data_IF_407731388751
#
_entry.id   IF_407731388751
#
_cell.length_a   1.000
_cell.length_b   1.000
_cell.length_c   1.000
_cell.angle_alpha   90.00
_cell.angle_beta   90.00
_cell.angle_gamma   90.00
#
_symmetry.space_group_name_H-M   'P 1'
#
loop_
_entity.id
_entity.type
_entity.pdbx_description
1 polymer ?
#
# COMPACT_ATOMS: atom_id res chain seq x y z
N UNK A 1 35.61 50.98 19.85
CA UNK A 1 36.20 50.15 19.11
C UNK A 1 36.93 49.08 19.70
N UNK A 2 37.08 47.86 18.94
CA UNK A 2 37.65 46.87 19.45
C UNK A 2 39.52 46.82 18.97
N UNK A 3 40.42 47.20 19.82
CA UNK A 3 41.90 47.29 19.06
C UNK A 3 41.91 46.30 18.23
N UNK A 4 42.38 46.05 16.64
CA UNK A 4 42.56 45.00 15.81
C UNK A 4 43.89 44.70 16.72
N UNK A 5 43.95 43.74 17.29
CA UNK A 5 44.82 42.72 17.68
C UNK A 5 46.04 42.87 16.18
N UNK A 6 47.08 42.90 16.69
CA UNK A 6 47.92 42.54 15.63
C UNK A 6 48.36 41.12 15.44
N UNK A 7 48.56 40.17 14.18
CA UNK A 7 48.95 38.82 14.04
C UNK A 7 50.25 38.51 14.81
N UNK A 8 51.06 39.72 14.94
CA UNK A 8 52.30 39.51 15.66
C UNK A 8 52.07 38.94 17.42
N UNK A 9 50.97 39.29 17.77
CA UNK A 9 50.66 39.10 19.32
C UNK A 9 50.16 37.59 19.51
N UNK A 10 50.09 36.76 18.89
CA UNK A 10 49.86 35.34 18.59
C UNK A 10 51.39 34.78 19.12
N UNK A 11 52.18 34.81 17.91
CA UNK A 11 53.67 34.67 18.32
C UNK A 11 54.42 35.09 19.34
N UNK A 12 53.79 35.00 20.95
CA UNK A 12 54.40 35.62 22.07
C UNK A 12 54.62 34.32 22.55
N UNK A 13 56.36 33.97 22.87
CA UNK A 13 56.81 32.34 23.28
C UNK A 13 56.00 31.94 24.67
N UNK A 14 55.69 32.27 25.39
CA UNK A 14 54.47 31.79 26.19
C UNK A 14 53.38 30.88 25.70
N UNK A 15 52.77 31.58 24.81
CA UNK A 15 51.39 31.27 23.84
C UNK A 15 51.72 29.94 23.24
N UNK A 16 53.53 30.29 22.44
CA UNK A 16 53.72 29.42 21.49
C UNK A 16 54.14 27.91 22.57
N UNK A 17 54.89 28.30 23.23
CA UNK A 17 54.98 26.88 24.01
C UNK A 17 53.87 26.49 24.72
N UNK A 18 52.40 27.24 24.70
CA UNK A 18 51.39 26.25 25.83
C UNK A 18 50.10 25.28 24.17
N UNK A 19 50.63 26.09 23.33
CA UNK A 19 49.74 25.67 22.05
C UNK A 19 50.86 24.23 21.64
N UNK A 20 52.11 24.45 21.64
CA UNK A 20 53.28 23.11 21.31
C UNK A 20 52.77 22.00 23.09
N UNK A 21 52.59 22.77 23.78
CA UNK A 21 52.00 21.23 24.82
C UNK A 21 50.81 20.75 24.70
N UNK A 22 50.02 21.91 24.46
CA UNK A 22 48.53 21.33 23.90
C UNK A 22 48.48 20.48 22.62
N UNK A 23 48.35 20.68 21.61
CA UNK A 23 48.68 19.93 20.40
C UNK A 23 49.90 18.73 20.71
N UNK A 24 50.67 18.80 21.47
CA UNK A 24 51.77 17.81 21.68
C UNK A 24 50.87 16.89 22.54
N UNK A 25 50.17 16.86 23.41
CA UNK A 25 49.16 16.34 24.48
C UNK A 25 48.01 16.02 23.62
N UNK A 26 47.20 16.13 22.10
CA UNK A 26 46.43 15.38 21.57
C UNK A 26 47.24 14.40 21.04
N UNK A 27 48.62 14.63 20.12
CA UNK A 27 49.42 13.59 19.87
C UNK A 27 50.08 12.76 20.50
N UNK A 28 50.02 12.84 21.65
CA UNK A 28 50.90 11.88 22.80
C UNK A 28 49.52 11.15 23.33
N UNK A 29 48.02 11.31 23.35
CA UNK A 29 47.41 11.26 24.06
C UNK A 29 46.27 10.08 22.49
N UNK A 30 46.58 10.88 21.38
CA UNK A 30 46.18 9.83 20.29
C UNK A 30 46.65 8.50 20.10
N UNK A 31 48.65 8.63 20.37
CA UNK A 31 49.31 7.43 19.99
C UNK A 31 49.37 6.83 21.37
N UNK A 32 49.07 7.55 22.53
CA UNK A 32 48.73 6.12 23.14
C UNK A 32 47.42 5.36 23.00
N UNK A 33 46.09 5.83 22.64
CA UNK A 33 44.96 4.94 22.29
C UNK A 33 45.67 3.91 21.40
N UNK A 34 46.23 4.85 19.80
CA UNK A 34 46.75 3.75 19.47
C UNK A 34 47.16 2.56 19.68
N UNK A 35 48.28 3.07 20.46
CA UNK A 35 48.89 1.47 21.30
C UNK A 35 48.30 0.87 22.26
N UNK A 36 47.26 1.28 22.93
CA UNK A 36 46.61 0.91 23.78
C UNK A 36 45.78 -0.63 22.80
N UNK A 37 44.90 -0.04 21.97
CA UNK A 37 44.32 -0.99 20.68
C UNK A 37 45.04 -1.37 19.91
N UNK A 38 46.24 -1.71 20.06
CA UNK A 38 47.27 -2.30 19.52
C UNK A 38 47.61 -3.28 20.53
N UNK A 39 48.12 -3.05 21.64
CA UNK A 39 48.80 -3.79 22.46
C UNK A 39 47.90 -4.65 23.53
N UNK A 40 46.46 -4.22 23.43
CA UNK A 40 45.81 -4.66 25.05
C UNK A 40 45.34 -6.01 24.64
N UNK A 41 45.33 -6.95 25.16
CA UNK A 41 44.80 -8.38 24.94
C UNK A 41 43.11 -8.34 24.52
N UNK A 42 42.34 -7.68 25.44
CA UNK A 42 40.90 -7.54 25.59
C UNK A 42 40.56 -6.76 23.98
N UNK A 43 41.37 -6.13 23.29
CA UNK A 43 40.77 -5.43 22.71
C UNK A 43 41.33 -5.71 21.47
N UNK A 44 42.20 -7.15 21.14
CA UNK A 44 42.89 -8.01 20.51
C UNK A 44 41.40 -8.41 19.31
N UNK A 45 40.60 -8.41 19.67
CA UNK A 45 39.81 -8.77 18.61
C UNK A 45 39.23 -7.96 17.92
N UNK A 46 38.90 -6.82 17.84
CA UNK A 46 39.33 -5.86 16.98
C UNK A 46 40.64 -5.14 16.15
N UNK A 47 41.84 -5.94 15.92
CA UNK A 47 42.62 -5.97 15.85
C UNK A 47 42.95 -6.21 14.38
N UNK A 48 42.27 -7.18 13.64
CA UNK A 48 41.68 -7.75 12.70
C UNK A 48 41.73 -6.59 11.36
N UNK A 49 41.00 -5.59 12.30
CA UNK A 49 40.55 -4.20 11.22
C UNK A 49 42.00 -2.77 11.16
N UNK A 50 43.34 -3.40 11.34
CA UNK A 50 44.38 -2.98 11.25
C UNK A 50 44.29 -1.29 11.68
N UNK A 51 44.94 -0.34 10.72
CA UNK A 51 45.01 1.15 10.97
C UNK A 51 43.80 1.55 11.46
N UNK A 52 42.74 1.55 10.70
CA UNK A 52 41.44 2.17 11.07
C UNK A 52 40.44 2.15 12.69
N UNK A 53 41.00 1.06 13.08
CA UNK A 53 40.51 0.43 14.60
C UNK A 53 41.61 1.48 15.30
N UNK A 54 42.92 1.68 15.15
CA UNK A 54 43.91 2.04 15.97
C UNK A 54 43.45 3.56 16.00
N UNK A 55 43.92 4.08 14.61
CA UNK A 55 43.22 5.58 14.32
C UNK A 55 41.88 5.85 14.83
N UNK A 56 41.10 4.74 14.86
CA UNK A 56 39.05 5.49 15.60
C UNK A 56 39.50 5.26 17.09
N UNK A 57 40.54 4.97 17.63
CA UNK A 57 40.34 4.93 19.13
C UNK A 57 41.19 5.92 19.68
N UNK A 58 42.37 6.19 18.76
CA UNK A 58 43.01 7.42 19.14
C UNK A 58 42.12 8.66 18.94
N UNK A 59 41.66 8.39 17.78
CA UNK A 59 41.23 9.90 17.88
C UNK A 59 39.31 10.10 18.69
N UNK A 60 38.90 8.89 19.06
CA UNK A 60 37.78 9.15 20.37
C UNK A 60 38.75 9.11 21.43
N UNK A 61 39.91 9.16 22.26
CA UNK A 61 40.12 9.26 23.39
C UNK A 61 40.76 11.03 23.46
N UNK A 62 41.29 11.95 22.29
CA UNK A 62 41.42 13.09 22.04
C UNK A 62 40.19 13.68 22.08
N UNK A 63 38.97 13.20 21.20
CA UNK A 63 37.70 13.89 20.95
C UNK A 63 37.22 13.70 22.54
N UNK A 64 37.28 12.71 23.54
CA UNK A 64 37.09 12.53 25.02
C UNK A 64 37.75 13.49 25.69
N UNK A 65 38.50 13.96 25.62
CA UNK A 65 39.98 14.69 26.34
C UNK A 65 39.27 16.54 25.75
N UNK A 66 39.06 16.63 24.58
CA UNK A 66 38.62 18.17 24.11
C UNK A 66 36.95 18.40 24.43
N UNK A 67 36.17 17.13 24.66
CA UNK A 67 34.67 17.67 25.30
C UNK A 67 35.34 18.20 26.85
N UNK A 68 36.30 18.16 27.77
CA UNK A 68 36.16 18.13 28.74
C UNK A 68 37.06 19.95 28.64
N UNK A 69 37.69 19.89 27.45
CA UNK A 69 38.66 20.83 27.58
C UNK A 69 38.05 21.97 26.94
N UNK A 70 36.91 22.23 26.26
CA UNK A 70 35.45 23.01 25.59
C UNK A 70 35.11 23.94 26.91
N UNK A 71 34.64 23.30 27.59
CA UNK A 71 33.85 23.54 28.85
C UNK A 71 34.64 24.89 29.86
N UNK A 72 35.88 24.22 29.99
CA UNK A 72 36.69 24.89 30.87
C UNK A 72 37.15 26.31 30.77
N UNK A 73 36.98 26.93 29.38
CA UNK A 73 37.78 28.03 29.11
C UNK A 73 36.11 29.11 29.04
N UNK A 74 35.18 28.72 29.41
CA UNK A 74 33.78 29.07 29.74
C UNK A 74 33.03 29.52 31.02
N UNK A 75 33.90 28.62 31.91
CA UNK A 75 33.68 28.48 33.42
C UNK A 75 34.51 30.08 34.31
N UNK A 76 33.72 31.08 33.55
CA UNK A 76 34.02 32.46 34.24
C UNK A 76 34.50 33.02 35.14
N UNK A 77 33.87 32.32 36.37
CA UNK A 77 33.72 32.35 37.72
C UNK A 77 35.39 31.79 37.85
N UNK A 78 35.65 30.36 37.52
CA UNK A 78 36.69 29.67 38.13
C UNK A 78 37.64 30.40 37.54
N UNK A 79 37.94 31.08 35.82
CA UNK A 79 38.93 31.53 35.71
C UNK A 79 39.13 32.68 36.22
N UNK A 80 38.43 33.95 36.86
CA UNK A 80 38.42 34.62 37.93
C UNK A 80 39.58 34.42 38.69
N UNK A 81 39.13 33.38 39.56
CA UNK A 81 40.30 33.12 40.35
C UNK A 81 41.47 32.59 40.35
N UNK A 82 41.57 31.82 38.84
CA UNK A 82 42.88 31.39 38.59
C UNK A 82 43.83 31.76 37.91
N UNK A 83 43.26 33.03 36.70
CA UNK A 83 44.18 33.72 35.90
C UNK A 83 45.19 34.72 37.09
N UNK A 84 44.62 35.51 38.11
CA UNK A 84 46.04 36.01 38.80
C UNK A 84 47.16 35.02 39.21
N UNK A 85 46.69 33.98 39.23
CA UNK A 85 47.93 32.59 39.76
C UNK A 85 48.51 31.91 38.75
N UNK A 86 48.03 32.18 38.07
CA UNK A 86 48.50 31.58 36.82
C UNK A 86 48.86 32.09 35.29
N UNK A 87 49.91 33.22 36.15
CA UNK A 87 50.49 33.97 34.92
C UNK A 87 51.18 33.23 33.52
N UNK A 88 51.25 31.94 33.39
CA UNK A 88 51.80 31.27 32.03
C UNK A 88 50.70 30.29 30.97
N UNK A 89 49.50 30.60 31.29
CA UNK A 89 48.25 30.23 31.11
C UNK A 89 48.02 31.70 30.21
N UNK A 90 47.81 31.27 28.72
CA UNK A 90 47.00 32.50 27.83
C UNK A 90 45.19 32.44 28.60
N UNK A 91 45.16 32.41 29.55
CA UNK A 91 43.66 32.88 30.27
C UNK A 91 43.39 33.87 30.16
N UNK A 92 43.43 35.08 29.65
CA UNK A 92 43.05 36.43 28.79
C UNK A 92 42.11 36.15 27.43
N UNK A 93 42.77 34.93 26.57
CA UNK A 93 42.11 34.54 25.58
C UNK A 93 41.11 33.40 25.64
N UNK A 94 40.24 33.33 26.72
CA UNK A 94 39.68 32.09 26.81
C UNK A 94 38.51 31.63 25.48
N UNK A 95 38.11 32.69 24.91
CA UNK A 95 37.01 32.55 24.08
C UNK A 95 37.83 32.25 22.95
N UNK A 96 39.70 32.42 22.88
CA UNK A 96 39.77 32.19 21.18
C UNK A 96 40.63 30.91 21.62
N UNK A 97 40.56 30.73 22.82
CA UNK A 97 41.27 28.70 23.70
C UNK A 97 40.18 28.02 22.89
N UNK A 98 38.80 28.73 23.15
CA UNK A 98 37.78 27.84 23.09
C UNK A 98 37.47 27.36 21.38
N UNK A 99 37.79 28.95 20.87
CA UNK A 99 38.06 28.39 19.23
C UNK A 99 38.58 27.18 18.68
N UNK A 100 39.92 27.35 19.28
CA UNK A 100 41.13 26.25 18.99
C UNK A 100 40.34 24.74 19.11
N UNK A 101 40.11 24.86 20.18
CA UNK A 101 39.31 23.41 20.93
C UNK A 101 38.53 23.09 20.40
N UNK A 102 37.38 23.56 19.71
CA UNK A 102 36.42 23.67 19.03
C UNK A 102 37.16 23.32 17.00
N UNK A 103 37.90 24.01 16.73
CA UNK A 103 39.05 23.73 15.36
C UNK A 103 39.94 21.94 15.51
N UNK A 104 40.33 21.87 16.93
CA UNK A 104 40.93 20.64 17.07
C UNK A 104 39.58 19.61 17.46
N UNK A 105 38.64 19.28 17.79
CA UNK A 105 37.07 18.64 17.66
C UNK A 105 36.93 18.55 16.31
N UNK A 106 36.55 19.47 15.39
CA UNK A 106 36.09 18.82 14.01
C UNK A 106 37.16 18.11 13.48
N UNK A 107 38.48 18.61 13.14
CA UNK A 107 39.75 17.83 12.89
C UNK A 107 39.56 15.85 13.55
N UNK A 108 39.61 16.16 14.49
CA UNK A 108 39.54 14.83 15.44
C UNK A 108 37.87 14.25 15.12
N UNK A 109 37.10 15.03 14.96
CA UNK A 109 35.71 13.90 14.33
C UNK A 109 35.88 13.39 12.98
N UNK A 110 36.18 14.45 11.89
CA UNK A 110 36.61 13.68 10.56
C UNK A 110 37.41 12.56 10.63
N UNK A 111 38.70 12.75 11.28
CA UNK A 111 39.22 11.40 11.82
C UNK A 111 38.57 9.95 12.18
N UNK A 112 37.85 10.33 13.29
CA UNK A 112 37.74 9.21 14.20
C UNK A 112 36.03 8.85 13.21
N UNK A 113 35.25 9.22 12.43
CA UNK A 113 34.38 9.04 11.57
C UNK A 113 34.77 8.47 10.52
N UNK A 114 36.37 9.22 9.53
CA UNK A 114 36.65 8.30 8.44
C UNK A 114 37.03 7.13 8.78
N UNK A 115 37.37 6.74 9.74
CA UNK A 115 38.21 5.58 10.55
C UNK A 115 37.00 4.70 10.74
N UNK A 116 36.04 5.42 11.26
CA UNK A 116 34.87 4.08 11.68
C UNK A 116 34.18 3.75 10.41
N UNK A 117 33.98 4.83 9.17
CA UNK A 117 33.95 3.93 7.77
C UNK A 117 34.82 3.01 7.37
N UNK A 118 35.95 3.40 7.33
CA UNK A 118 37.25 2.37 6.81
C UNK A 118 36.52 0.69 7.60
N UNK A 119 36.20 0.99 8.98
CA UNK A 119 36.22 0.06 9.54
C UNK A 119 34.65 -0.61 8.70
N UNK A 120 33.97 -0.05 9.22
CA UNK A 120 32.59 -0.65 8.73
C UNK A 120 32.82 -1.25 7.26
N UNK A 121 33.51 -0.74 5.96
CA UNK A 121 33.85 -1.33 4.67
C UNK A 121 34.91 -2.59 4.77
N UNK A 122 35.54 -2.55 6.02
CA UNK A 122 36.41 -3.58 5.72
C UNK A 122 35.44 -5.09 6.26
N UNK A 123 34.49 -4.79 7.53
CA UNK A 123 33.68 -5.52 8.50
C UNK A 123 32.82 -6.22 6.64
N UNK A 124 31.94 -5.16 6.33
CA UNK A 124 31.35 -6.21 5.13
C UNK A 124 32.09 -6.78 4.44
N UNK A 125 33.44 -6.30 4.02
CA UNK A 125 34.09 -7.13 2.96
C UNK A 125 34.12 -8.45 3.43
N UNK A 126 34.58 -8.70 4.74
CA UNK A 126 34.84 -9.99 4.86
C UNK A 126 33.55 -10.43 5.81
N UNK A 127 32.24 -9.92 6.12
CA UNK A 127 31.15 -10.71 6.39
C UNK A 127 29.29 -10.17 5.97
N UNK A 128 30.04 -9.17 5.07
CA UNK A 128 27.91 -9.10 4.73
C UNK A 128 28.16 -9.53 3.58
N UNK A 129 28.84 -9.83 2.65
CA UNK A 129 28.47 -10.13 1.52
C UNK A 129 28.04 -11.32 0.88
N UNK A 130 27.97 -12.49 2.10
CA UNK A 130 27.42 -13.36 2.35
C UNK A 130 26.05 -13.50 2.31
N UNK A 131 25.65 -12.50 3.27
CA UNK A 131 24.25 -12.45 3.09
C UNK A 131 23.45 -11.39 2.13
N UNK A 132 24.23 -10.69 1.29
CA UNK A 132 23.61 -9.57 0.39
C UNK A 132 23.40 -10.55 -1.01
N UNK A 133 24.47 -11.58 -1.30
CA UNK A 133 24.87 -12.42 -2.08
C UNK A 133 23.42 -13.23 -2.19
N UNK A 134 22.91 -14.08 -0.83
CA UNK A 134 21.31 -14.73 -0.57
C UNK A 134 20.54 -13.58 -0.62
N UNK A 135 20.33 -12.46 -0.17
CA UNK A 135 19.20 -11.82 -0.47
C UNK A 135 19.16 -11.25 -1.87
N UNK A 136 20.21 -10.18 -2.24
CA UNK A 136 20.57 -10.47 -3.97
C UNK A 136 19.99 -11.03 -4.65
N UNK A 137 20.46 -12.86 -4.56
CA UNK A 137 20.30 -13.54 -5.06
C UNK A 137 19.21 -13.98 -5.52
N UNK A 138 18.16 -13.80 -3.76
CA UNK A 138 16.31 -14.50 -4.05
C UNK A 138 15.69 -13.07 -4.45
N UNK A 139 16.14 -12.14 -4.33
CA UNK A 139 15.48 -10.82 -5.29
C UNK A 139 15.27 -10.86 -6.76
N UNK A 140 16.84 -11.25 -7.58
CA UNK A 140 17.42 -11.27 -8.59
C UNK A 140 16.48 -12.29 -9.37
N UNK A 141 16.44 -13.84 -8.58
CA UNK A 141 15.60 -14.64 -9.40
C UNK A 141 13.95 -14.15 -8.93
N UNK A 142 13.88 -13.57 -7.80
CA UNK A 142 12.13 -13.50 -8.15
C UNK A 142 12.09 -12.07 -9.09
N UNK A 143 12.48 -11.19 -9.37
CA UNK A 143 12.95 -10.27 -10.47
C UNK A 143 12.68 -10.87 -11.70
N UNK A 144 13.67 -11.73 -11.91
CA UNK A 144 13.61 -11.96 -13.45
C UNK A 144 12.64 -13.18 -13.98
N UNK A 145 12.26 -13.79 -12.49
CA UNK A 145 10.39 -14.87 -12.60
C UNK A 145 9.37 -14.03 -13.58
N UNK A 146 9.31 -12.80 -12.44
CA UNK A 146 7.96 -11.89 -12.41
C UNK A 146 8.20 -11.33 -14.43
N UNK A 147 9.55 -10.64 -14.42
CA UNK A 147 9.66 -10.69 -16.06
C UNK A 147 9.23 -11.68 -17.42
N UNK A 148 10.01 -12.58 -16.94
CA UNK A 148 9.53 -14.00 -17.87
C UNK A 148 8.46 -14.73 -17.72
N UNK A 149 7.66 -14.08 -16.19
CA UNK A 149 5.98 -14.12 -16.50
C UNK A 149 5.22 -13.35 -17.39
N UNK A 150 5.86 -11.98 -17.00
CA UNK A 150 4.72 -11.63 -17.54
C UNK A 150 5.31 -10.91 -19.10
N UNK A 151 6.33 -11.11 -19.69
CA UNK A 151 6.06 -11.15 -21.13
C UNK A 151 5.78 -12.01 -22.13
N UNK A 152 5.16 -13.36 -21.18
CA UNK A 152 4.29 -14.24 -22.20
C UNK A 152 3.18 -13.64 -23.04
N UNK A 153 2.97 -14.04 -23.96
CA UNK A 153 2.05 -13.78 -25.28
C UNK A 153 0.93 -13.77 -24.51
N UNK A 154 0.44 -12.41 -24.45
CA UNK A 154 -1.23 -11.79 -24.29
C UNK A 154 -1.15 -10.63 -25.45
N UNK A 155 -2.95 -10.95 -25.49
CA UNK A 155 -3.67 -10.36 -26.60
C UNK A 155 -4.73 -9.64 -26.07
N UNK A 156 -4.64 -8.81 -26.34
CA UNK A 156 -6.14 -7.66 -26.08
C UNK A 156 -6.96 -8.07 -27.30
N UNK A 157 -8.14 -8.60 -26.70
CA UNK A 157 -9.27 -9.00 -27.72
C UNK A 157 -10.16 -7.86 -27.94
N UNK A 158 -10.42 -7.53 -27.09
CA UNK A 158 -11.71 -6.25 -26.94
C UNK A 158 -11.67 -5.35 -26.09
N UNK A 159 -12.00 -3.86 -26.62
CA UNK A 159 -11.97 -3.10 -25.56
C UNK A 159 -13.67 -2.60 -25.72
N UNK A 160 -13.94 -2.13 -24.84
CA UNK A 160 -15.28 -1.78 -24.13
C UNK A 160 -15.37 -0.47 -23.94
N UNK A 161 -15.62 0.99 -24.30
CA UNK A 161 -15.87 1.93 -23.24
C UNK A 161 -16.73 2.20 -22.43
N UNK A 162 -16.71 2.18 -21.35
CA UNK A 162 -17.81 2.49 -20.08
C UNK A 162 -18.67 4.17 -19.93
N UNK A 163 -19.74 4.34 -19.20
CA UNK A 163 -19.58 5.33 -18.96
C UNK A 163 -18.62 6.18 -17.74
N UNK A 164 -18.49 7.00 -17.56
CA UNK A 164 -18.33 7.85 -16.63
C UNK A 164 -16.24 7.52 -16.97
N UNK A 165 -15.82 7.53 -17.57
CA UNK A 165 -14.23 7.43 -17.87
C UNK A 165 -13.94 6.01 -16.79
N UNK A 166 -14.69 4.89 -17.59
CA UNK A 166 -14.34 3.61 -17.07
C UNK A 166 -14.11 2.80 -18.46
N UNK A 167 -13.27 1.83 -18.43
CA UNK A 167 -12.78 1.04 -19.37
C UNK A 167 -12.65 -0.46 -19.48
N UNK A 168 -13.33 -1.29 -20.09
CA UNK A 168 -13.30 -2.31 -19.74
C UNK A 168 -12.05 -3.17 -21.06
N UNK A 169 -11.45 -4.36 -20.68
CA UNK A 169 -10.07 -4.90 -21.80
C UNK A 169 -10.01 -5.87 -21.32
N UNK A 170 -10.54 -6.76 -22.34
CA UNK A 170 -10.57 -8.18 -22.30
C UNK A 170 -9.60 -8.88 -23.01
N UNK A 171 -8.53 -9.41 -22.43
CA UNK A 171 -7.67 -10.22 -23.24
C UNK A 171 -7.46 -11.77 -22.89
N UNK A 172 -6.58 -12.38 -23.74
CA UNK A 172 -6.60 -13.80 -23.79
C UNK A 172 -5.01 -13.84 -22.78
N UNK A 173 -4.45 -14.44 -22.03
CA UNK A 173 -3.51 -15.27 -21.56
C UNK A 173 -3.39 -16.46 -21.66
N UNK A 174 -2.90 -17.59 -22.45
CA UNK A 174 -2.84 -19.17 -22.25
C UNK A 174 -2.56 -19.17 -21.27
N UNK A 175 -1.51 -18.65 -20.69
CA UNK A 175 -0.25 -19.10 -19.28
C UNK A 175 -0.79 -18.75 -17.89
N UNK A 176 -1.95 -18.48 -17.75
CA UNK A 176 -2.45 -17.51 -17.24
C UNK A 176 -3.62 -18.55 -16.18
N UNK A 177 -3.76 -19.03 -15.26
CA UNK A 177 -5.05 -19.26 -14.62
C UNK A 177 -5.34 -18.93 -13.38
N UNK A 178 -6.53 -18.11 -12.96
CA UNK A 178 -6.61 -17.57 -12.07
C UNK A 178 -7.84 -17.87 -11.29
N UNK A 179 -8.34 -17.62 -9.93
CA UNK A 179 -9.85 -17.92 -9.50
C UNK A 179 -10.36 -16.27 -9.38
N UNK A 180 -11.46 -16.88 -9.01
CA UNK A 180 -12.57 -15.07 -8.81
C UNK A 180 -12.19 -14.44 -7.93
N UNK A 181 -12.39 -13.13 -7.96
CA UNK A 181 -11.46 -12.18 -6.94
C UNK A 181 -10.47 -11.99 -6.84
N UNK A 182 -9.25 -12.68 -7.66
CA UNK A 182 -7.62 -12.41 -7.85
C UNK A 182 -7.43 -11.06 -8.97
N UNK A 183 -6.42 -10.59 -8.60
CA UNK A 183 -6.16 -9.54 -9.05
C UNK A 183 -4.57 -9.68 -10.26
N UNK A 184 -4.07 -8.69 -10.90
CA UNK A 184 -3.41 -8.78 -11.37
C UNK A 184 -2.42 -7.49 -11.85
N UNK A 185 -1.03 -7.05 -12.21
CA UNK A 185 -0.36 -6.12 -12.32
C UNK A 185 -0.61 -5.90 -13.82
N UNK A 186 -0.81 -5.03 -14.66
CA UNK A 186 -0.73 -4.57 -16.04
C UNK A 186 0.76 -3.50 -16.14
N UNK A 187 1.45 -4.07 -17.43
CA UNK A 187 2.38 -2.64 -17.92
C UNK A 187 1.61 -2.62 -19.15
N UNK A 188 1.99 -1.13 -19.66
CA UNK A 188 1.86 -0.85 -21.31
C UNK A 188 3.03 -0.48 -21.60
N UNK A 189 3.74 -1.21 -22.25
CA UNK A 189 5.54 -0.71 -22.85
C UNK A 189 4.98 0.66 -23.92
N UNK A 190 4.37 0.71 -24.38
CA UNK A 190 3.62 2.45 -24.99
C UNK A 190 3.52 3.34 -24.24
N UNK A 191 3.31 2.89 -23.25
CA UNK A 191 2.86 4.46 -22.21
C UNK A 191 4.03 4.55 -20.88
N UNK A 192 4.34 3.29 -20.71
CA UNK A 192 5.61 3.65 -19.55
C UNK A 192 6.13 1.87 -19.55
N UNK A 193 7.55 1.61 -19.54
CA UNK A 193 8.69 0.71 -19.87
C UNK A 193 8.54 0.24 -18.30
N UNK A 194 7.68 0.62 -17.28
CA UNK A 194 8.76 0.54 -15.58
C UNK A 194 7.41 0.61 -14.52
N UNK A 195 6.00 1.38 -14.77
CA UNK A 195 5.19 1.45 -13.99
C UNK A 195 4.23 0.23 -13.94
N UNK A 196 3.90 -0.63 -13.12
CA UNK A 196 3.34 -1.51 -13.26
C UNK A 196 1.74 -1.11 -12.04
N UNK A 197 0.84 -1.48 -12.52
CA UNK A 197 -0.93 -1.08 -12.14
C UNK A 197 -1.13 -1.93 -11.61
N UNK A 198 -2.25 -2.18 -10.43
CA UNK A 198 -2.97 -3.44 -9.88
C UNK A 198 -4.25 -3.38 -10.57
N UNK A 199 -5.19 -4.20 -10.88
CA UNK A 199 -5.97 -4.17 -11.16
C UNK A 199 -7.14 -6.18 -10.83
N UNK A 200 -8.30 -5.43 -10.45
CA UNK A 200 -9.03 -6.83 -10.35
C UNK A 200 -9.80 -7.53 -11.50
N UNK A 201 -9.36 -8.35 -11.32
CA UNK A 201 -9.94 -9.63 -12.55
C UNK A 201 -11.61 -9.34 -12.37
N UNK A 202 -12.03 -8.68 -13.61
CA UNK A 202 -14.29 -9.03 -13.15
C UNK A 202 -14.37 -10.10 -14.32
N UNK A 203 -13.87 -10.97 -14.91
CA UNK A 203 -14.29 -11.88 -15.28
C UNK A 203 -14.07 -13.47 -14.68
N UNK A 204 -14.97 -13.95 -15.18
CA UNK A 204 -15.30 -14.86 -14.60
C UNK A 204 -14.54 -16.31 -15.11
N UNK A 205 -13.34 -16.92 -14.15
CA UNK A 205 -12.66 -18.19 -15.08
C UNK A 205 -13.59 -19.27 -15.68
N UNK A 206 -14.57 -19.02 -16.27
CA UNK A 206 -15.32 -19.51 -17.35
C UNK A 206 -15.37 -19.14 -19.01
N UNK A 207 -14.89 -17.92 -18.58
CA UNK A 207 -14.86 -16.50 -19.80
C UNK A 207 -13.83 -17.22 -20.75
N UNK A 208 -14.33 -17.00 -22.01
CA UNK A 208 -12.81 -17.40 -22.90
C UNK A 208 -12.03 -16.31 -22.85
N UNK A 209 -11.85 -15.02 -21.81
CA UNK A 209 -11.19 -13.95 -22.20
C UNK A 209 -10.80 -13.64 -20.38
N UNK A 210 -9.94 -13.05 -20.20
CA UNK A 210 -9.69 -12.21 -18.76
C UNK A 210 -10.12 -10.86 -19.13
N UNK A 211 -11.28 -10.07 -18.07
CA UNK A 211 -11.41 -8.74 -18.09
C UNK A 211 -10.92 -7.88 -16.77
N UNK A 212 -10.35 -6.57 -17.25
CA UNK A 212 -9.92 -5.85 -16.50
C UNK A 212 -11.42 -4.46 -16.70
N UNK A 213 -11.85 -4.04 -15.34
CA UNK A 213 -12.26 -2.99 -15.34
C UNK A 213 -11.30 -1.85 -14.81
N UNK A 214 -11.05 -0.58 -16.19
CA UNK A 214 -10.19 0.08 -15.17
C UNK A 214 -10.81 1.65 -15.60
N UNK A 215 -10.68 3.02 -14.25
CA UNK A 215 -11.63 3.52 -14.04
C UNK A 215 -10.24 4.91 -14.24
N UNK A 216 -9.94 6.04 -15.42
CA UNK A 216 -9.45 6.76 -15.92
C UNK A 216 -9.25 8.14 -14.81
N UNK A 217 -8.86 7.62 -13.19
CA UNK A 217 -8.46 8.75 -12.32
C UNK A 217 -7.40 9.47 -12.59
N UNK A 218 -6.15 8.58 -12.85
CA UNK A 218 -4.63 9.49 -12.60
C UNK A 218 -3.48 9.28 -14.27
N UNK A 219 -3.06 10.30 -13.99
CA UNK A 219 -1.68 9.75 -15.02
C UNK A 219 -1.61 8.73 -15.89
N UNK A 220 -1.41 7.83 -15.42
CA UNK A 220 -1.28 6.52 -15.83
C UNK A 220 -2.44 6.18 -17.03
N UNK A 221 -3.55 5.70 -15.77
CA UNK A 221 -4.91 4.87 -16.13
C UNK A 221 -5.46 6.15 -17.60
N UNK A 222 -5.41 7.88 -17.75
CA UNK A 222 -5.93 8.14 -18.73
C UNK A 222 -5.00 7.89 -19.87
N UNK A 223 -3.35 7.83 -19.55
CA UNK A 223 -2.92 7.96 -20.96
C UNK A 223 -2.80 6.28 -21.54
N UNK A 224 -3.34 4.76 -20.36
CA UNK A 224 -3.26 3.93 -21.17
C UNK A 224 -4.73 3.87 -21.41
N UNK A 225 -5.80 4.25 -21.28
CA UNK A 225 -7.17 4.71 -22.09
C UNK A 225 -6.67 5.37 -23.05
N UNK A 226 -6.19 6.65 -22.95
CA UNK A 226 -5.98 7.26 -24.67
C UNK A 226 -5.29 6.23 -25.65
N UNK A 227 -4.35 5.47 -25.06
CA UNK A 227 -3.28 4.67 -25.75
C UNK A 227 -4.11 3.10 -26.33
N UNK A 228 -5.32 3.08 -25.76
CA UNK A 228 -6.48 2.09 -26.15
C UNK A 228 -7.20 2.81 -26.78
N UNK A 229 -7.52 3.87 -27.48
CA UNK A 229 -8.40 4.71 -27.90
C UNK A 229 -9.58 5.19 -27.45
N UNK A 230 -9.51 4.62 -25.78
CA UNK A 230 -10.79 4.47 -24.43
C UNK A 230 -10.63 6.21 -24.02
N UNK A 231 -9.46 6.77 -24.25
CA UNK A 231 -9.02 8.16 -23.22
C UNK A 231 -10.01 9.38 -23.46
N UNK A 232 -9.57 10.45 -22.92
CA UNK A 232 -9.94 11.88 -23.61
C UNK A 232 -9.60 12.44 -24.68
N UNK A 233 -8.20 11.77 -25.11
CA UNK A 233 -7.53 12.47 -26.32
C UNK A 233 -8.74 12.08 -27.78
N UNK A 234 -9.76 11.07 -27.45
CA UNK A 234 -10.39 10.69 -28.33
C UNK A 234 -11.71 11.33 -28.26
N UNK A 235 -12.03 12.00 -26.99
CA UNK A 235 -13.46 12.53 -26.90
C UNK A 235 -14.31 12.96 -28.22
N UNK A 236 -13.54 13.69 -28.71
CA UNK A 236 -14.45 14.59 -30.09
C UNK A 236 -14.86 13.60 -30.72
N UNK A 237 -14.17 12.22 -30.76
CA UNK A 237 -14.84 10.97 -31.76
C UNK A 237 -16.61 10.66 -31.02
N UNK A 238 -16.77 10.97 -29.92
CA UNK A 238 -17.96 10.66 -29.10
C UNK A 238 -19.09 11.51 -28.95
N UNK A 239 -18.68 12.79 -29.00
CA UNK A 239 -19.20 14.01 -28.74
C UNK A 239 -20.80 13.98 -29.23
N UNK A 240 -21.00 13.21 -30.71
CA UNK A 240 -22.25 12.95 -31.40
C UNK A 240 -22.81 11.37 -30.71
N UNK A 241 -22.20 10.76 -29.81
CA UNK A 241 -22.50 9.39 -29.66
C UNK A 241 -23.42 9.40 -27.79
N UNK A 242 -24.20 8.37 -27.51
CA UNK A 242 -25.04 8.94 -26.58
C UNK A 242 -24.10 8.40 -25.02
N UNK A 243 -24.19 9.40 -24.06
CA UNK A 243 -22.81 9.88 -22.82
C UNK A 243 -23.48 8.29 -22.37
N UNK A 244 -24.08 7.78 -22.07
CA UNK A 244 -24.73 6.51 -20.89
C UNK A 244 -24.12 5.41 -21.93
N UNK A 245 -24.03 5.41 -23.27
CA UNK A 245 -23.76 3.89 -23.53
C UNK A 245 -22.62 3.23 -23.57
N UNK A 246 -22.43 2.40 -23.57
CA UNK A 246 -21.08 1.43 -23.93
C UNK A 246 -20.52 0.84 -25.48
N UNK A 247 -19.34 1.21 -25.65
CA UNK A 247 -18.85 1.37 -27.58
C UNK A 247 -17.72 0.11 -26.96
N UNK A 248 -17.87 -0.46 -28.56
CA UNK A 248 -16.50 -1.17 -28.64
C UNK A 248 -15.52 0.16 -29.19
N UNK A 249 -14.45 -0.42 -28.84
CA UNK A 249 -13.29 0.33 -29.55
C UNK A 249 -13.02 -0.37 -31.03
N UNK A 250 -13.40 0.12 -32.16
CA UNK A 250 -12.79 -0.82 -33.28
C UNK A 250 -11.63 -0.07 -33.53
N UNK A 251 -10.92 -0.91 -34.31
CA UNK A 251 -9.47 -0.47 -34.35
C UNK A 251 -9.52 -0.18 -35.95
N UNK A 252 -9.39 1.50 -36.14
CA UNK A 252 -8.79 1.80 -37.59
C UNK A 252 -7.81 1.35 -38.26
N UNK A 253 -8.12 1.22 -39.65
CA UNK A 253 -7.53 0.22 -40.59
C UNK A 253 -5.85 0.86 -40.51
N UNK A 254 -5.09 0.34 -40.16
CA UNK A 254 -4.04 0.21 -39.83
C UNK A 254 -3.40 0.59 -37.89
N UNK A 255 -4.07 0.48 -37.72
CA UNK A 255 -3.97 0.60 -35.73
C UNK A 255 -3.53 -0.79 -35.04
N UNK A 256 -2.66 -0.75 -34.63
CA UNK A 256 -2.60 -2.41 -34.24
C UNK A 256 -2.98 -1.63 -32.21
N UNK A 257 -3.35 -2.57 -31.74
CA UNK A 257 -3.81 -2.60 -30.27
C UNK A 257 -2.36 -2.75 -29.43
N UNK A 258 -1.90 -1.59 -28.62
CA UNK A 258 -0.66 -1.49 -27.67
C UNK A 258 -0.56 -3.13 -26.80
N UNK A 259 0.62 -3.62 -27.07
CA UNK A 259 1.19 -4.94 -26.45
C UNK A 259 0.93 -4.47 -24.51
N UNK A 260 0.36 -4.98 -24.34
CA UNK A 260 0.72 -5.31 -22.71
C UNK A 260 1.07 -6.78 -22.08
N UNK A 261 1.75 -6.37 -20.95
CA UNK A 261 2.33 -7.39 -20.07
C UNK A 261 1.69 -7.28 -19.14
N UNK A 262 1.58 -8.81 -17.92
CA UNK A 262 0.92 -8.70 -17.35
C UNK A 262 1.12 -9.97 -16.14
N UNK A 263 1.35 -9.65 -14.70
CA UNK A 263 2.17 -10.20 -13.69
C UNK A 263 0.85 -10.42 -13.21
N UNK A 264 0.85 -11.53 -12.83
CA UNK A 264 -0.14 -12.23 -12.25
C UNK A 264 -0.44 -13.54 -12.51
N UNK A 265 -1.92 -14.58 -11.80
CA UNK A 265 -2.55 -13.95 -10.82
C UNK A 265 -1.83 -13.47 -9.53
N UNK A 266 -2.56 -12.63 -8.58
CA UNK A 266 -2.26 -12.73 -7.20
C UNK A 266 -3.69 -12.71 -6.73
N UNK A 267 -3.21 -13.57 -5.36
CA UNK A 267 -4.27 -13.87 -4.48
C UNK A 267 -5.70 -13.02 -3.85
N UNK A 268 -6.84 -12.97 -3.32
CA UNK A 268 -7.10 -12.35 -2.91
C UNK A 268 -7.94 -13.34 -1.71
N UNK A 269 -8.31 -12.90 -0.43
CA UNK A 269 -8.94 -13.27 0.42
C UNK A 269 -10.37 -14.01 0.21
N UNK A 270 -10.94 -12.95 -1.39
CA UNK A 270 -12.15 -13.23 -1.15
C UNK A 270 -12.13 -14.86 -2.24
N UNK A 271 -11.10 -15.18 -2.57
CA UNK A 271 -10.79 -16.49 -2.77
C UNK A 271 -11.83 -17.45 -1.97
N UNK A 272 -11.95 -17.49 -0.57
CA UNK A 272 -12.94 -17.92 0.72
C UNK A 272 -13.66 -18.47 0.53
N UNK A 273 -14.68 -17.22 -0.53
CA UNK A 273 -16.43 -17.09 -0.18
C UNK A 273 -17.32 -18.74 0.22
N UNK A 274 -16.69 -19.02 -0.81
CA UNK A 274 -16.92 -20.41 -1.00
C UNK A 274 -16.72 -21.13 0.02
N UNK A 275 -15.87 -21.11 0.95
CA UNK A 275 -15.36 -21.92 2.26
C UNK A 275 -16.86 -21.17 3.71
N UNK A 276 -17.77 -20.72 3.39
CA UNK A 276 -18.67 -19.87 4.55
C UNK A 276 -20.35 -20.56 3.42
N UNK A 277 -20.96 -20.43 4.77
CA UNK A 277 -22.18 -20.86 4.66
C UNK A 277 -23.36 -19.69 4.16
N UNK A 278 -23.30 -18.28 4.53
CA UNK A 278 -23.31 -17.40 4.51
C UNK A 278 -22.62 -16.43 3.98
N UNK A 279 -22.25 -16.13 2.47
CA UNK A 279 -21.48 -14.47 1.82
C UNK A 279 -22.03 -13.16 2.25
N UNK A 280 -21.23 -12.04 3.08
CA UNK A 280 -21.76 -10.94 2.77
C UNK A 280 -20.56 -10.10 1.96
N UNK A 281 -21.11 -9.38 0.93
CA UNK A 281 -20.06 -8.92 0.17
C UNK A 281 -20.17 -7.66 0.17
N UNK A 282 -19.46 -6.92 0.43
CA UNK A 282 -19.48 -5.66 0.61
C UNK A 282 -18.70 -4.62 -0.45
N UNK A 283 -19.24 -3.50 -1.58
CA UNK A 283 -18.31 -2.84 -1.86
C UNK A 283 -19.05 -1.75 -2.19
N UNK A 284 -17.81 -0.40 -1.99
CA UNK A 284 -17.67 0.99 -1.96
C UNK A 284 -17.45 1.73 -2.80
N UNK A 285 -17.93 2.22 -3.98
CA UNK A 285 -17.78 2.88 -4.94
C UNK A 285 -16.53 1.84 -6.41
N UNK A 286 -15.84 1.71 -6.85
CA UNK A 286 -15.36 0.53 -7.54
C UNK A 286 -14.94 -0.30 -6.86
N UNK A 287 -14.54 -0.50 -5.74
CA UNK A 287 -14.48 -1.51 -4.84
C UNK A 287 -15.77 -2.16 -5.08
N UNK A 288 -16.57 -2.28 -5.97
CA UNK A 288 -17.65 -3.83 -6.12
C UNK A 288 -17.22 -4.43 -7.32
N UNK A 289 -15.81 -4.15 -8.22
CA UNK A 289 -14.81 -4.90 -8.86
C UNK A 289 -14.57 -6.56 -8.83
N UNK A 290 -13.83 -6.73 -7.46
CA UNK A 290 -14.09 -8.35 -7.52
C UNK A 290 -15.08 -8.95 -7.24
N UNK A 291 -16.61 -8.56 -6.73
CA UNK A 291 -17.70 -8.78 -7.04
C UNK A 291 -18.33 -9.61 -7.97
N UNK A 292 -17.80 -8.59 -9.07
CA UNK A 292 -18.01 -8.95 -10.46
C UNK A 292 -18.01 -10.34 -11.02
N UNK A 293 -16.71 -10.74 -10.72
CA UNK A 293 -16.21 -11.79 -10.84
C UNK A 293 -16.36 -13.12 -9.84
N UNK A 294 -17.13 -12.49 -8.61
CA UNK A 294 -17.27 -13.69 -8.18
C UNK A 294 -18.33 -13.93 -7.88
N UNK A 295 -19.58 -13.48 -8.25
CA UNK A 295 -21.28 -13.12 -8.23
C UNK A 295 -21.41 -14.15 -9.78
N UNK A 296 -20.64 -13.51 -11.20
CA UNK A 296 -20.29 -14.87 -11.94
C UNK A 296 -20.11 -16.17 -11.68
N UNK A 297 -19.17 -16.26 -10.85
CA UNK A 297 -18.70 -17.34 -11.25
C UNK A 297 -19.86 -18.57 -9.95
N UNK A 298 -20.42 -17.93 -9.25
CA UNK A 298 -21.22 -18.41 -8.58
C UNK A 298 -22.48 -18.85 -8.48
N UNK A 299 -22.62 -17.83 -10.20
CA UNK A 299 -23.63 -18.15 -11.55
C UNK A 299 -23.48 -19.54 -11.90
N UNK A 300 -22.53 -19.12 -12.77
CA UNK A 300 -21.79 -20.40 -13.39
C UNK A 300 -22.27 -21.98 -12.41
N UNK A 301 -21.49 -21.54 -10.99
CA UNK A 301 -21.28 -23.02 -10.79
C UNK A 301 -22.33 -23.42 -10.14
N UNK A 302 -23.32 -22.62 -9.59
CA UNK A 302 -25.17 -23.06 -9.68
C UNK A 302 -25.84 -24.08 -10.81
N UNK A 303 -25.48 -23.40 -11.65
CA UNK A 303 -25.50 -24.25 -13.11
C UNK A 303 -25.36 -25.71 -13.39
N UNK A 304 -23.76 -25.51 -12.86
CA UNK A 304 -23.18 -26.89 -12.94
C UNK A 304 -23.82 -27.93 -12.48
N UNK A 305 -23.40 -29.17 -13.17
CA UNK A 305 -23.92 -30.37 -12.56
C UNK A 305 -23.95 -31.00 -10.91
N UNK A 306 -22.67 -29.99 -10.50
CA UNK A 306 -22.73 -30.48 -8.69
C UNK A 306 -22.22 -29.41 -8.63
N UNK A 307 -23.21 -28.17 -7.81
CA UNK A 307 -23.24 -27.09 -7.69
C UNK A 307 -23.01 -27.38 -5.83
N UNK A 308 -21.55 -26.49 -5.58
CA UNK A 308 -21.25 -26.25 -4.04
C UNK A 308 -22.48 -26.13 -3.13
N UNK A 309 -22.57 -27.09 -2.07
CA UNK A 309 -23.68 -26.83 -1.50
C UNK A 309 -23.30 -26.26 -0.09
N UNK A 310 -22.01 -25.87 0.51
CA UNK A 310 -21.88 -25.12 1.53
C UNK A 310 -22.22 -23.57 1.53
N UNK A 311 -22.15 -22.51 0.16
CA UNK A 311 -22.34 -21.28 0.32
C UNK A 311 -23.86 -21.70 -0.44
N UNK A 312 -25.23 -21.26 0.38
CA UNK A 312 -26.57 -21.08 0.46
C UNK A 312 -26.76 -19.47 0.67
N UNK A 313 -26.21 -19.12 1.03
CA UNK A 313 -26.83 -17.64 0.47
C UNK A 313 -26.05 -16.28 0.28
N UNK A 314 -26.21 -15.42 -0.60
CA UNK A 314 -25.10 -14.29 -1.06
C UNK A 314 -25.99 -12.77 -0.31
N UNK A 315 -25.33 -12.35 0.43
CA UNK A 315 -25.69 -10.97 0.76
C UNK A 315 -25.17 -9.53 -0.38
N UNK A 316 -25.45 -8.97 -1.00
CA UNK A 316 -24.14 -7.73 -1.81
C UNK A 316 -25.02 -6.48 -1.57
N UNK A 317 -24.16 -5.99 -0.87
CA UNK A 317 -24.17 -4.68 -0.13
C UNK A 317 -23.59 -3.60 -1.07
N UNK A 318 -23.77 -2.86 -1.85
CA UNK A 318 -23.39 -1.54 -2.81
C UNK A 318 -23.46 -0.93 -2.22
N UNK A 319 -22.48 -0.10 -1.80
CA UNK A 319 -22.43 1.51 -1.16
C UNK A 319 -21.47 2.44 -2.38
N UNK A 320 -22.83 3.65 -2.70
CA UNK A 320 -22.01 4.82 -3.98
C UNK A 320 -22.43 5.79 -3.10
N UNK A 321 -21.75 7.06 -3.40
CA UNK A 321 -21.72 8.04 -3.05
C UNK A 321 -22.74 8.77 -4.08
N UNK A 322 -22.29 8.53 -5.43
CA UNK A 322 -23.07 9.19 -6.05
C UNK A 322 -23.74 8.47 -7.56
N UNK A 323 -24.93 8.78 -7.97
CA UNK A 323 -25.42 7.75 -8.80
C UNK A 323 -24.80 7.30 -10.22
N UNK A 324 -23.58 8.20 -10.98
CA UNK A 324 -23.00 7.64 -11.65
C UNK A 324 -22.25 6.61 -11.43
N UNK A 325 -21.81 5.97 -10.43
CA UNK A 325 -20.94 4.94 -10.37
C UNK A 325 -21.65 3.74 -10.28
N UNK A 326 -23.01 3.72 -10.23
CA UNK A 326 -23.94 2.58 -10.44
C UNK A 326 -23.63 1.90 -11.73
N UNK A 327 -23.65 2.73 -13.10
CA UNK A 327 -24.24 2.64 -14.44
C UNK A 327 -23.11 1.12 -14.74
N UNK A 328 -21.59 1.24 -14.93
CA UNK A 328 -21.50 -0.07 -15.68
C UNK A 328 -21.26 -1.59 -14.90
N UNK A 329 -21.67 -1.60 -13.53
CA UNK A 329 -21.72 -2.70 -12.70
C UNK A 329 -23.83 -2.82 -13.09
N UNK A 330 -24.44 -1.87 -13.15
CA UNK A 330 -25.65 -2.34 -13.18
C UNK A 330 -26.37 -3.16 -14.31
N UNK A 331 -25.17 -3.17 -15.43
CA UNK A 331 -25.61 -3.69 -16.46
C UNK A 331 -25.66 -5.24 -15.99
N UNK A 332 -24.39 -5.61 -15.18
CA UNK A 332 -24.31 -7.13 -14.93
C UNK A 332 -24.81 -7.47 -14.10
N UNK A 333 -25.50 -6.51 -13.23
CA UNK A 333 -26.75 -6.81 -11.87
C UNK A 333 -27.94 -7.21 -12.23
N UNK A 334 -28.16 -5.96 -13.23
CA UNK A 334 -29.72 -6.52 -14.03
C UNK A 334 -29.74 -7.95 -14.77
N UNK A 335 -28.15 -8.39 -15.25
CA UNK A 335 -28.22 -9.40 -16.02
C UNK A 335 -28.31 -10.97 -14.77
N UNK A 336 -27.76 -10.55 -13.43
CA UNK A 336 -27.52 -11.36 -12.56
C UNK A 336 -29.05 -11.83 -11.88
N UNK A 337 -29.60 -10.76 -11.69
CA UNK A 337 -30.97 -10.68 -11.04
C UNK A 337 -31.95 -11.10 -11.98
N UNK A 338 -31.89 -11.18 -13.34
CA UNK A 338 -32.82 -11.77 -14.31
C UNK A 338 -32.57 -13.18 -14.93
N UNK A 339 -31.15 -13.64 -14.61
CA UNK A 339 -30.77 -14.96 -14.59
C UNK A 339 -30.92 -16.15 -13.06
N UNK A 340 -31.39 -15.26 -12.11
CA UNK A 340 -31.22 -15.35 -10.56
C UNK A 340 -32.94 -16.39 -11.06
N UNK A 341 -32.88 -17.70 -10.41
CA UNK A 341 -34.33 -18.45 -10.69
C UNK A 341 -34.71 -18.26 -9.85
N UNK A 342 -35.78 -17.56 -9.07
CA UNK A 342 -37.18 -17.00 -8.86
C UNK A 342 -38.26 -17.75 -9.62
N UNK A 343 -37.98 -18.93 -9.81
CA UNK A 343 -39.20 -20.36 -10.28
C UNK A 343 -38.95 -21.62 -10.70
N UNK A 344 -37.71 -22.26 -10.00
CA UNK A 344 -38.06 -23.97 -10.13
C UNK A 344 -39.52 -24.11 -9.16
N UNK A 345 -39.58 -25.21 -9.76
CA UNK A 345 -41.14 -25.83 -8.89
C UNK A 345 -41.00 -26.31 -7.76
N UNK A 346 -39.84 -25.73 -7.13
CA UNK A 346 -39.59 -26.20 -5.79
C UNK A 346 -39.12 -24.99 -4.49
N UNK A 347 -39.34 -24.06 -5.29
CA UNK A 347 -39.64 -22.76 -4.34
C UNK A 347 -38.29 -22.35 -3.14
N UNK A 348 -37.07 -22.07 -3.80
CA UNK A 348 -36.20 -22.19 -2.98
C UNK A 348 -36.20 -20.50 -3.11
N UNK A 349 -36.02 -19.80 -1.60
CA UNK A 349 -36.05 -18.65 -1.73
C UNK A 349 -34.58 -17.94 -2.10
N UNK A 350 -34.82 -16.59 -2.49
CA UNK A 350 -33.46 -15.61 -2.84
C UNK A 350 -32.29 -15.92 -2.67
N UNK A 351 -31.31 -16.92 -3.21
CA UNK A 351 -30.29 -16.95 -3.45
C UNK A 351 -29.13 -16.08 -3.41
N UNK A 352 -29.40 -14.66 -3.63
CA UNK A 352 -28.63 -13.55 -4.11
C UNK A 352 -29.57 -12.54 -4.07
N UNK A 353 -29.26 -11.64 -2.89
CA UNK A 353 -29.85 -10.13 -2.51
C UNK A 353 -29.11 -9.51 -3.20
N UNK A 354 -29.44 -8.20 -3.53
CA UNK A 354 -28.87 -6.88 -3.50
C UNK A 354 -29.26 -5.83 -2.87
N UNK A 355 -28.39 -5.10 -2.17
CA UNK A 355 -28.92 -3.98 -1.39
C UNK A 355 -28.09 -2.80 -1.99
N UNK A 356 -28.53 -1.64 -2.70
CA UNK A 356 -28.05 -0.55 -3.24
C UNK A 356 -28.03 0.02 -2.34
N UNK A 357 -27.04 1.08 -1.54
CA UNK A 357 -27.03 2.21 -0.45
C UNK A 357 -26.08 3.44 -1.67
N UNK A 358 -27.14 4.53 -1.70
CA UNK A 358 -26.89 5.85 -1.94
C UNK A 358 -26.73 7.07 -0.69
N UNK A 359 -25.57 6.88 -0.88
CA UNK A 359 -24.84 7.97 0.32
C UNK A 359 -25.23 9.72 0.44
N UNK A 360 -24.72 10.03 -1.13
CA UNK A 360 -25.12 11.50 -1.43
C UNK A 360 -26.33 12.03 -1.06
N UNK A 361 -26.43 12.87 -0.18
CA UNK A 361 -27.48 14.05 -0.28
C UNK A 361 -28.32 14.53 -1.28
N UNK A 362 -29.76 13.66 -1.60
CA UNK A 362 -30.28 13.90 -2.45
C UNK A 362 -31.18 15.13 -1.96
N UNK A 363 -31.44 16.02 -3.19
CA UNK A 363 -32.16 16.93 -3.29
C UNK A 363 -33.53 16.73 -2.96
N UNK A 364 -34.34 17.46 -2.62
CA UNK A 364 -35.79 16.90 -1.73
C UNK A 364 -36.50 17.23 -3.17
N UNK A 365 -36.32 17.87 -4.23
CA UNK A 365 -37.06 17.75 -6.36
C UNK A 365 -36.65 16.00 -6.59
N UNK A 366 -35.47 15.83 -6.41
CA UNK A 366 -34.88 14.39 -6.88
C UNK A 366 -35.37 13.32 -6.22
N UNK A 367 -35.26 13.62 -4.74
CA UNK A 367 -36.14 12.26 -3.73
C UNK A 367 -37.63 12.43 -4.25
N UNK A 368 -38.55 13.23 -4.62
CA UNK A 368 -40.01 13.49 -4.81
C UNK A 368 -40.21 12.66 -6.19
N UNK A 369 -39.16 12.81 -7.32
CA UNK A 369 -39.38 12.71 -8.50
C UNK A 369 -38.97 10.80 -8.46
N UNK A 370 -37.95 10.47 -7.57
CA UNK A 370 -38.27 8.84 -7.45
C UNK A 370 -38.63 8.01 -6.29
N UNK A 371 -39.46 8.63 -5.28
CA UNK A 371 -40.54 8.49 -4.61
C UNK A 371 -41.64 8.13 -5.55
N UNK A 372 -42.30 9.30 -6.46
CA UNK A 372 -43.28 9.11 -7.34
C UNK A 372 -43.48 8.18 -8.39
N UNK A 373 -42.08 7.93 -9.31
CA UNK A 373 -41.63 7.01 -9.84
C UNK A 373 -41.12 5.78 -9.82
N UNK A 374 -41.35 5.44 -8.37
CA UNK A 374 -41.23 3.97 -7.48
C UNK A 374 -42.55 3.40 -7.27
N UNK A 375 -43.52 4.05 -7.19
CA UNK A 375 -44.93 3.90 -7.10
C UNK A 375 -45.59 3.05 -7.87
N UNK A 376 -45.70 2.10 -8.52
CA UNK A 376 -46.68 1.61 -8.95
C UNK A 376 -45.68 0.11 -10.40
N UNK A 377 -44.29 0.64 -9.73
CA UNK A 377 -43.14 -0.40 -10.53
C UNK A 377 -42.29 -1.26 -9.64
N UNK A 378 -42.53 -2.35 -10.12
CA UNK A 378 -41.75 -3.48 -9.73
C UNK A 378 -39.94 -3.23 -9.48
N UNK A 379 -39.77 -2.06 -10.55
CA UNK A 379 -38.12 -1.98 -10.40
C UNK A 379 -37.72 -0.52 -10.26
N UNK A 380 -36.78 -0.55 -9.33
CA UNK A 380 -36.09 0.86 -8.79
C UNK A 380 -35.63 1.99 -9.86
N UNK A 381 -36.12 2.65 -9.64
CA UNK A 381 -35.64 4.14 -11.40
C UNK A 381 -34.55 4.63 -10.86
N UNK A 382 -33.89 4.11 -9.99
CA UNK A 382 -32.14 4.77 -10.57
C UNK A 382 -31.66 3.59 -10.88
N UNK A 383 -31.40 2.14 -10.61
CA UNK A 383 -30.65 1.51 -10.84
C UNK A 383 -31.50 0.22 -11.59
N UNK A 384 -33.07 0.39 -11.84
CA UNK A 384 -33.57 -0.98 -12.32
C UNK A 384 -33.46 -2.13 -12.61
N UNK A 385 -33.21 -2.29 -11.40
CA UNK A 385 -32.86 -3.76 -10.38
C UNK A 385 -34.48 -3.98 -9.45
N UNK A 386 -35.06 -5.20 -9.14
CA UNK A 386 -35.83 -5.23 -8.65
C UNK A 386 -35.42 -4.93 -6.44
N UNK A 387 -34.36 -4.67 -6.52
CA UNK A 387 -34.12 -4.44 -5.09
C UNK A 387 -34.10 -2.85 -5.21
N UNK A 388 -34.34 -2.39 -4.13
CA UNK A 388 -34.87 -1.14 -3.88
C UNK A 388 -33.52 -0.25 -3.21
N UNK A 389 -33.32 1.24 -3.67
CA UNK A 389 -31.75 1.65 -3.34
C UNK A 389 -32.61 2.33 -2.35
N UNK A 390 -31.74 1.83 -1.30
CA UNK A 390 -31.98 2.71 0.22
C UNK A 390 -30.86 3.87 0.13
N UNK A 391 -31.12 5.03 0.75
CA UNK A 391 -30.70 6.42 0.82
C UNK A 391 -29.64 6.52 2.26
N UNK A 392 -29.15 6.78 2.45
CA UNK A 392 -27.69 6.85 3.70
C UNK A 392 -26.92 5.87 3.88
N UNK A 393 -26.37 6.11 5.30
CA UNK A 393 -25.31 4.94 5.09
C UNK A 393 -26.01 3.82 5.68
N UNK A 394 -25.34 2.36 5.37
CA UNK A 394 -25.92 1.94 6.34
C UNK A 394 -25.30 1.40 7.57
N UNK A 395 -26.30 1.01 8.25
CA UNK A 395 -25.87 0.90 10.09
C UNK A 395 -25.73 -1.03 10.12
N UNK A 396 -24.39 -1.02 9.64
CA UNK A 396 -23.62 -2.55 10.10
C UNK A 396 -24.36 -3.02 10.99
N UNK A 397 -24.17 -2.58 12.09
CA UNK A 397 -24.23 -3.05 13.58
C UNK A 397 -25.67 -3.67 13.48
N UNK A 398 -27.21 -2.83 13.23
CA UNK A 398 -28.06 -3.21 13.11
C UNK A 398 -28.29 -4.72 11.79
N UNK A 399 -27.87 -4.27 10.80
CA UNK A 399 -27.91 -5.11 9.58
C UNK A 399 -27.57 -6.47 10.36
N UNK A 400 -26.04 -6.54 10.84
CA UNK A 400 -25.31 -7.92 11.25
C UNK A 400 -26.21 -8.73 12.52
N UNK A 401 -26.72 -7.59 13.33
CA UNK A 401 -27.47 -7.80 14.77
C UNK A 401 -28.79 -9.01 14.08
N UNK A 402 -29.63 -8.36 13.39
CA UNK A 402 -30.70 -8.84 13.06
C UNK A 402 -30.16 -9.72 12.02
N UNK A 403 -29.29 -10.27 10.82
CA UNK A 403 -28.77 -11.50 10.21
C UNK A 403 -28.29 -12.32 11.46
N UNK A 404 -28.12 -12.39 12.58
CA UNK A 404 -27.71 -13.65 13.75
C UNK A 404 -28.74 -13.51 14.33
N UNK A 405 -30.02 -12.43 14.80
CA UNK A 405 -31.08 -12.99 15.35
C UNK A 405 -31.98 -13.72 14.43
N UNK A 406 -31.87 -13.12 13.47
CA UNK A 406 -32.98 -14.42 12.09
C UNK A 406 -32.45 -15.88 11.83
N UNK A 407 -30.19 -15.61 12.03
CA UNK A 407 -30.25 -16.97 11.91
C UNK A 407 -30.51 -17.73 13.15
N UNK A 408 -30.26 -17.04 14.07
CA UNK A 408 -30.75 -18.20 15.70
C UNK A 408 -32.03 -18.41 15.84
N UNK A 409 -33.54 -17.65 15.08
CA UNK A 409 -34.55 -17.64 15.08
C UNK A 409 -35.08 -18.84 13.94
N UNK A 410 -34.25 -19.00 13.20
CA UNK A 410 -34.40 -19.50 11.82
C UNK A 410 -35.61 -19.20 10.65
N UNK A 411 -35.15 -17.74 11.16
CA UNK A 411 -36.35 -17.03 10.20
C UNK A 411 -35.68 -16.44 8.88
N UNK A 412 -34.21 -17.04 9.26
CA UNK A 412 -33.75 -16.16 8.13
C UNK A 412 -33.30 -17.07 6.61
N UNK A 413 -32.85 -18.51 7.00
CA UNK A 413 -32.58 -19.24 5.76
C UNK A 413 -33.40 -20.78 6.40
N UNK A 414 -34.32 -21.75 5.89
CA UNK A 414 -34.91 -23.03 6.31
C UNK A 414 -33.59 -23.72 5.80
N UNK A 415 -34.03 -25.03 6.42
CA UNK A 415 -33.08 -26.28 6.49
C UNK A 415 -31.49 -25.71 7.19
N UNK A 416 -31.19 -25.33 8.07
CA UNK A 416 -29.61 -24.61 8.67
C UNK A 416 -29.66 -26.54 9.72
N UNK A 417 -30.42 -27.44 9.76
CA UNK A 417 -30.80 -28.38 11.17
C UNK A 417 -29.63 -28.76 11.45
N UNK A 418 -28.34 -28.89 10.55
CA UNK A 418 -27.41 -29.88 10.50
C UNK A 418 -25.82 -29.24 11.21
N UNK A 419 -25.77 -28.09 11.47
CA UNK A 419 -24.66 -27.49 11.68
C UNK A 419 -24.67 -27.23 13.34
N UNK A 420 -23.66 -27.30 13.85
CA UNK A 420 -24.01 -26.92 15.11
C UNK A 420 -23.47 -25.57 15.74
N UNK A 421 -22.96 -24.82 14.51
CA UNK A 421 -22.39 -23.31 14.27
C UNK A 421 -22.66 -22.56 12.66
N UNK A 422 -23.14 -21.79 12.81
CA UNK A 422 -22.66 -20.94 11.06
C UNK A 422 -21.78 -20.25 10.98
N UNK A 423 -21.44 -20.43 9.77
CA UNK A 423 -20.21 -19.12 9.27
C UNK A 423 -20.72 -18.56 8.38
N UNK A 424 -20.47 -17.00 9.04
CA UNK A 424 -21.20 -15.74 8.44
C UNK A 424 -19.66 -15.11 7.27
N UNK A 425 -19.89 -15.09 6.13
CA UNK A 425 -17.98 -14.38 6.16
C UNK A 425 -18.51 -13.02 5.06
N UNK A 426 -18.11 -12.15 6.02
CA UNK A 426 -18.40 -10.90 5.79
C UNK A 426 -16.99 -10.12 4.86
N UNK A 427 -17.08 -9.96 3.35
CA UNK A 427 -15.89 -9.33 2.91
C UNK A 427 -16.22 -7.84 2.54
N UNK A 428 -15.39 -7.25 2.40
CA UNK A 428 -15.48 -5.56 2.10
C UNK A 428 -14.31 -5.25 1.66
N UNK A 429 -14.21 -4.58 0.14
CA UNK A 429 -13.77 -3.24 -0.44
C UNK A 429 -13.93 -1.97 -0.35
N UNK A 430 -13.05 -1.48 0.20
CA UNK A 430 -13.44 -0.39 0.22
C UNK A 430 -12.51 0.61 1.88
N UNK A 431 -13.08 2.30 1.94
CA UNK A 431 -12.24 2.56 2.94
C UNK A 431 -12.02 2.24 4.09
N UNK A 432 -10.49 2.32 4.51
CA UNK A 432 -10.45 1.99 5.88
C UNK A 432 -10.83 1.98 7.06
N UNK A 433 -11.66 3.18 7.23
CA UNK A 433 -12.79 4.11 8.30
C UNK A 433 -13.67 2.94 8.47
N UNK A 434 -14.29 2.89 7.26
CA UNK A 434 -15.53 1.88 7.04
C UNK A 434 -15.04 0.49 7.42
N UNK A 435 -14.06 0.21 7.21
CA UNK A 435 -13.58 -1.69 7.23
C UNK A 435 -13.20 -1.80 9.05
N UNK A 436 -13.10 -0.89 9.91
CA UNK A 436 -12.94 -0.88 11.19
C UNK A 436 -14.35 -1.10 11.67
N UNK A 437 -15.58 -0.04 11.45
CA UNK A 437 -16.38 -0.32 11.49
C UNK A 437 -17.52 -1.37 11.75
N UNK A 438 -17.00 -1.81 10.31
CA UNK A 438 -17.91 -3.34 10.04
C UNK A 438 -17.17 -4.20 10.76
N UNK A 439 -15.55 -4.54 10.64
CA UNK A 439 -14.95 -5.26 11.82
C UNK A 439 -15.18 -5.57 13.32
N UNK A 440 -15.75 -4.05 13.47
CA UNK A 440 -16.62 -4.23 14.96
C UNK A 440 -18.09 -4.43 15.45
N UNK A 441 -18.53 -4.53 13.67
CA UNK A 441 -20.27 -5.05 14.05
C UNK A 441 -20.08 -6.24 13.75
N UNK A 442 -19.09 -6.73 13.27
CA UNK A 442 -18.59 -8.43 13.16
C UNK A 442 -18.52 -9.03 14.52
N UNK A 443 -17.70 -8.47 15.17
CA UNK A 443 -17.44 -8.77 16.37
C UNK A 443 -18.44 -8.78 17.37
N UNK A 444 -19.57 -7.64 17.46
CA UNK A 444 -20.25 -7.46 18.33
C UNK A 444 -21.32 -8.46 17.97
N UNK A 445 -21.79 -8.54 16.64
CA UNK A 445 -22.64 -9.69 16.17
C UNK A 445 -22.35 -11.35 16.48
N UNK A 446 -21.02 -11.63 16.49
CA UNK A 446 -20.67 -13.20 16.86
C UNK A 446 -21.08 -14.10 17.72
N UNK A 447 -21.29 -14.88 17.96
CA UNK A 447 -21.88 -15.68 19.32
C UNK A 447 -21.50 -17.09 19.17
N UNK A 448 -21.71 -17.57 20.40
CA UNK A 448 -21.46 -19.43 20.12
C UNK A 448 -21.79 -19.75 18.77
N UNK A 449 -22.83 -19.82 18.26
CA UNK A 449 -24.04 -20.56 17.34
C UNK A 449 -23.20 -19.80 15.71
N UNK A 450 -23.33 -18.63 15.87
CA UNK A 450 -23.11 -17.74 14.68
C UNK A 450 -21.48 -16.74 15.08
N UNK A 451 -20.87 -17.25 13.83
CA UNK A 451 -19.77 -16.79 13.57
C UNK A 451 -19.45 -15.12 12.57
N UNK A 452 -19.32 -14.57 12.57
CA UNK A 452 -18.71 -13.86 11.40
C UNK A 452 -17.49 -13.55 11.65
N UNK A 453 -16.91 -13.67 10.08
CA UNK A 453 -15.71 -13.82 9.88
C UNK A 453 -15.33 -12.64 9.03
N UNK A 454 -14.73 -11.37 9.41
CA UNK A 454 -14.63 -10.36 8.45
C UNK A 454 -12.71 -10.31 7.42
N UNK A 455 -12.99 -9.90 6.64
CA UNK A 455 -11.82 -9.58 5.89
C UNK A 455 -11.91 -8.41 4.76
N UNK A 456 -11.04 -7.67 4.95
CA UNK A 456 -10.74 -6.37 3.87
C UNK A 456 -9.97 -6.88 2.88
N UNK A 457 -10.36 -6.45 1.70
CA UNK A 457 -10.25 -6.56 0.36
C UNK A 457 -9.16 -5.04 0.06
N UNK A 458 -8.29 -5.19 0.09
CA UNK A 458 -7.27 -3.87 -0.54
C UNK A 458 -7.21 -3.95 -1.93
N UNK A 459 -8.07 -3.03 -2.82
CA UNK A 459 -8.08 -2.90 -4.38
C UNK A 459 -7.94 -1.17 -4.36
#
# INVERSE_FOLDING_TARGET
MAAKQSWTSHFIPRKLLFYFIFHGLHIGIFAFGWYKQAAEPRLAALNGLKFSVWISRGAGLVLSFDVLFILLPMCRTLLRVIRPKVRWLPLDESQWFHRQVAYAMVFWTATHVLAHYVNFFNVEKTQGWRWELWGGGIYLFERLYREVRARRDTRIVKVVRHPYDAVEIQFTKPSMRYKPGQWLFINCPSVSGYQWHPFTITSCPYDPYISIHVRQVGDFTRAFADALGAGPAQSKLYDDMDPNGMYEIALQHGQEMPAIRIDGPYGAPAEDVFDNEIAVLIGTGIGVTPWASILKNIWHMRLSPNPPKRLRRVEFIWVCKDTSSFEWFQALLSSLEAQSPGSGPNGNEDFLRIHTYLTQKVDVDTANNIVLNSVGTDKDPLTELKSRTNFGRPDFSKLLVGMRDGIMTRSYMSGLESSLRTDVGVYFCGPSVAARDINKACKAATCPDVRFRFWKEHF
#
